data_IF_205647762704
#
_entry.id   IF_205647762704
#
_cell.length_a   1.000
_cell.length_b   1.000
_cell.length_c   1.000
_cell.angle_alpha   90.00
_cell.angle_beta   90.00
_cell.angle_gamma   90.00
#
_symmetry.space_group_name_H-M   'P 1'
#
loop_
_entity.id
_entity.type
_entity.pdbx_description
1 polymer ?
#
# COMPACT_ATOMS: atom_id res chain seq x y z
N UNK A 1 5.93 -6.52 -5.92
CA UNK A 1 5.97 -5.60 -5.36
C UNK A 1 6.77 -4.58 -4.94
N UNK A 2 7.94 -5.41 -4.03
CA UNK A 2 9.31 -4.82 -3.15
C UNK A 2 10.10 -4.24 -4.42
N UNK A 3 10.39 -4.64 -5.56
CA UNK A 3 11.05 -3.95 -6.31
C UNK A 3 10.44 -2.71 -6.56
N UNK A 4 9.18 -2.46 -6.66
CA UNK A 4 8.65 -1.46 -7.15
C UNK A 4 9.15 -0.25 -6.22
N UNK A 5 8.60 -0.46 -4.85
CA UNK A 5 8.76 0.18 -3.74
C UNK A 5 10.48 0.42 -3.62
N UNK A 6 10.89 -0.07 -3.67
CA UNK A 6 12.68 -0.32 -3.90
C UNK A 6 12.95 0.72 -4.90
N UNK A 7 12.09 0.53 -6.23
CA UNK A 7 12.50 1.85 -7.23
C UNK A 7 11.68 3.31 -6.73
N UNK A 8 10.95 3.42 -5.56
CA UNK A 8 10.13 5.10 -5.55
C UNK A 8 11.16 5.21 -4.78
N UNK A 9 11.77 4.33 -3.38
CA UNK A 9 12.58 5.02 -2.63
C UNK A 9 13.93 5.50 -2.79
N UNK A 10 14.21 5.09 -4.53
CA UNK A 10 15.91 5.20 -5.03
C UNK A 10 15.23 6.68 -5.87
N UNK A 11 14.51 6.94 -6.63
CA UNK A 11 14.02 7.80 -6.70
C UNK A 11 13.34 9.32 -5.76
N UNK A 12 13.24 8.87 -4.49
CA UNK A 12 13.06 10.09 -3.61
C UNK A 12 11.67 10.05 -3.03
N UNK A 13 10.89 9.68 -3.86
CA UNK A 13 9.33 9.46 -3.40
C UNK A 13 9.59 9.36 -1.55
N UNK A 14 8.91 9.46 -0.97
CA UNK A 14 8.11 9.76 0.58
C UNK A 14 7.13 8.56 1.13
N UNK A 15 6.45 8.82 -0.09
CA UNK A 15 5.73 7.44 0.15
C UNK A 15 4.74 7.00 -0.73
N UNK A 16 4.08 5.85 -0.77
CA UNK A 16 3.49 5.24 -1.57
C UNK A 16 1.90 4.96 -1.25
N UNK A 17 0.89 5.21 -1.95
CA UNK A 17 -0.49 4.40 -1.59
C UNK A 17 -1.73 4.01 -2.39
N UNK A 18 -2.48 3.18 -2.09
CA UNK A 18 -3.42 2.58 -2.98
C UNK A 18 -4.75 2.70 -2.34
N UNK A 19 -5.60 1.98 -3.20
CA UNK A 19 -6.98 1.41 -2.76
C UNK A 19 -7.02 -0.20 -2.65
N UNK A 20 -7.72 -0.61 -1.98
CA UNK A 20 -7.83 -1.92 -2.11
C UNK A 20 -9.38 -2.42 -1.64
N UNK A 21 -10.08 -3.11 -2.73
CA UNK A 21 -11.53 -3.48 -1.77
C UNK A 21 -11.29 -4.46 -0.90
N UNK A 22 -12.17 -4.37 0.28
CA UNK A 22 -11.99 -5.06 1.59
C UNK A 22 -12.36 -6.65 1.22
N UNK A 23 -13.03 -7.20 0.07
CA UNK A 23 -13.42 -8.31 -0.51
C UNK A 23 -11.95 -8.89 -1.34
N UNK A 24 -10.97 -8.03 -1.15
CA UNK A 24 -9.70 -8.77 -1.80
C UNK A 24 -8.67 -9.52 -1.04
N UNK A 25 -8.24 -10.48 -1.27
CA UNK A 25 -7.41 -11.55 -0.68
C UNK A 25 -6.20 -10.77 -0.81
N UNK A 26 -5.93 -10.04 -1.66
CA UNK A 26 -4.37 -9.44 -1.95
C UNK A 26 -4.01 -7.96 -0.43
N UNK A 27 -5.35 -7.75 -0.21
CA UNK A 27 -4.93 -6.72 1.35
C UNK A 27 -3.75 -7.50 1.89
N UNK A 28 -3.68 -8.71 2.49
CA UNK A 28 -2.48 -9.31 3.47
C UNK A 28 -0.82 -8.87 2.51
N UNK A 29 -1.32 -9.03 1.27
CA UNK A 29 0.05 -8.89 0.35
C UNK A 29 0.25 -7.51 0.52
N UNK A 30 -0.44 -6.21 0.68
CA UNK A 30 0.04 -5.05 1.02
C UNK A 30 0.56 -4.87 2.19
N UNK A 31 -0.44 -5.23 3.59
CA UNK A 31 0.24 -5.64 4.60
C UNK A 31 1.71 -6.09 4.75
N UNK A 32 2.02 -7.53 4.35
CA UNK A 32 3.26 -8.38 4.66
C UNK A 32 4.33 -7.26 3.69
N UNK A 33 4.39 -6.11 2.83
CA UNK A 33 5.59 -5.62 2.37
C UNK A 33 5.26 -3.81 3.04
N UNK A 34 4.59 -3.81 3.87
CA UNK A 34 4.72 -2.45 4.66
C UNK A 34 3.39 -1.14 4.46
N UNK A 35 2.85 -1.54 3.69
CA UNK A 35 1.53 -0.93 3.80
C UNK A 35 0.80 -0.86 4.94
N UNK A 36 -0.25 0.16 5.17
CA UNK A 36 -1.15 0.30 6.66
C UNK A 36 -2.22 1.38 6.37
N UNK A 37 -3.37 0.82 6.57
CA UNK A 37 -4.69 1.05 6.07
C UNK A 37 -4.56 2.90 7.40
N UNK A 38 -4.92 3.66 6.34
CA UNK A 38 -5.20 4.85 6.70
C UNK A 38 -6.26 5.43 6.75
N UNK A 39 -7.16 4.82 5.53
CA UNK A 39 -8.49 5.41 5.69
C UNK A 39 -9.16 3.97 5.37
N UNK A 40 -10.56 4.35 5.60
CA UNK A 40 -11.61 3.05 4.83
C UNK A 40 -13.14 3.41 4.62
N UNK A 41 -13.51 3.33 3.47
CA UNK A 41 -15.15 3.48 2.77
C UNK A 41 -15.96 2.19 3.12
N UNK A 42 -16.55 1.95 2.48
CA UNK A 42 -18.32 0.48 2.62
C UNK A 42 -17.07 -0.84 2.18
N UNK A 43 -16.41 -0.46 0.87
CA UNK A 43 -15.65 -0.95 -0.20
C UNK A 43 -14.13 -1.80 0.19
N UNK A 44 -13.55 -0.60 0.15
CA UNK A 44 -12.51 -0.14 0.19
C UNK A 44 -11.58 0.02 1.03
N UNK A 45 -10.08 -0.19 1.73
CA UNK A 45 -9.13 0.20 2.36
C UNK A 45 -8.18 1.35 1.56
N UNK A 46 -8.14 2.34 2.14
CA UNK A 46 -6.86 3.29 1.94
C UNK A 46 -5.75 2.70 2.46
N UNK A 47 -4.38 2.82 1.72
CA UNK A 47 -3.25 2.06 2.35
C UNK A 47 -1.94 2.89 2.07
N UNK A 48 -1.22 3.13 3.01
CA UNK A 48 -0.04 4.16 2.29
C UNK A 48 1.06 3.00 3.37
N UNK A 49 2.37 2.93 2.03
CA UNK A 49 3.21 2.73 2.92
C UNK A 49 4.76 3.89 3.01
N UNK A 50 5.03 3.83 3.63
CA UNK A 50 6.07 5.12 4.12
C UNK A 50 7.58 4.32 2.99
N UNK A 51 8.17 5.02 2.64
CA UNK A 51 9.48 4.72 1.50
C UNK A 51 10.83 4.79 2.47
#
# INVERSE_FOLDING_TARGET
MVKMLELLKWQGYEKASLAVQKANYAVKMYESVGFKTVDENAEEYIMVCEL
#
